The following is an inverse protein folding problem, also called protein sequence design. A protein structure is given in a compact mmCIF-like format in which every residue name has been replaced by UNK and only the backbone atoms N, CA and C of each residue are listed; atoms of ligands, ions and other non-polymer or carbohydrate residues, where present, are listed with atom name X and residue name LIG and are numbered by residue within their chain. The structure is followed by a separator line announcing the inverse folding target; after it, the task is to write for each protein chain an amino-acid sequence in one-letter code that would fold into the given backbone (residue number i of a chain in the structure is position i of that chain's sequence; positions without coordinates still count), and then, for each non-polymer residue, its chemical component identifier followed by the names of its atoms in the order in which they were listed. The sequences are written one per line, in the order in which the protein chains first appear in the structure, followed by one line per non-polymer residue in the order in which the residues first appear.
data_IF_540282834370
#
_entry.id   IF_540282834370
#
_cell.length_a   1.000
_cell.length_b   1.000
_cell.length_c   1.000
_cell.angle_alpha   90.00
_cell.angle_beta   90.00
_cell.angle_gamma   90.00
#
_symmetry.space_group_name_H-M   'P 1'
#
loop_
_entity.id
_entity.type
_entity.pdbx_description
1 polymer ?
#
# COMPACT_ATOMS: atom_id res chain seq x y z
N UNK A 1 -21.16 64.41 -4.04
CA UNK A 1 -22.39 63.58 -3.50
C UNK A 1 -22.34 62.50 -4.06
N UNK A 2 -22.14 60.72 -3.57
CA UNK A 2 -22.69 59.86 -4.24
C UNK A 2 -24.02 59.82 -4.05
N UNK A 3 -24.87 59.96 -5.77
CA UNK A 3 -26.56 59.54 -5.45
C UNK A 3 -26.76 58.14 -4.57
N UNK A 4 -27.85 58.90 -4.15
CA UNK A 4 -28.57 57.56 -3.22
C UNK A 4 -28.61 56.21 -3.31
N UNK A 5 -28.93 56.19 -4.93
CA UNK A 5 -28.88 54.64 -5.26
C UNK A 5 -27.44 53.99 -5.53
N UNK A 6 -26.48 54.73 -6.22
CA UNK A 6 -24.82 54.67 -5.81
C UNK A 6 -24.55 53.76 -4.16
N UNK A 7 -25.31 54.55 -3.26
CA UNK A 7 -24.64 53.98 -2.14
C UNK A 7 -25.36 53.33 -1.33
N UNK A 8 -26.98 52.66 -2.06
CA UNK A 8 -27.48 51.62 -1.66
C UNK A 8 -26.77 50.57 -2.46
N UNK A 9 -26.29 50.64 -3.89
CA UNK A 9 -25.68 49.51 -4.72
C UNK A 9 -24.33 48.80 -3.89
N UNK A 10 -23.54 49.83 -3.22
CA UNK A 10 -22.21 49.54 -2.50
C UNK A 10 -22.56 49.11 -1.33
N UNK A 11 -23.63 49.22 -0.50
CA UNK A 11 -23.68 48.41 0.76
C UNK A 11 -24.19 47.93 0.62
N UNK A 12 -25.11 46.49 -0.68
CA UNK A 12 -25.67 45.66 -0.66
C UNK A 12 -24.09 45.08 -1.42
N UNK A 13 -23.29 45.17 -2.63
CA UNK A 13 -22.20 44.93 -2.65
C UNK A 13 -21.38 44.68 -1.33
N UNK A 14 -21.32 45.36 -0.36
CA UNK A 14 -20.61 44.85 1.04
C UNK A 14 -21.13 44.13 1.49
N UNK A 15 -22.59 43.76 1.63
CA UNK A 15 -23.11 42.62 2.50
C UNK A 15 -22.85 41.49 1.70
N UNK A 16 -23.16 41.07 0.63
CA UNK A 16 -22.71 40.33 0.26
C UNK A 16 -21.17 40.07 -0.27
N UNK A 17 -20.35 40.02 -0.03
CA UNK A 17 -19.04 40.35 0.29
C UNK A 17 -18.47 39.81 1.98
N UNK A 18 -19.38 40.38 2.66
CA UNK A 18 -19.54 40.29 4.13
C UNK A 18 -20.02 38.52 3.92
N UNK A 19 -21.00 38.24 3.58
CA UNK A 19 -21.71 37.19 3.58
C UNK A 19 -20.94 36.24 2.96
N UNK A 20 -20.24 36.48 1.84
CA UNK A 20 -19.55 35.38 1.21
C UNK A 20 -18.18 35.15 2.34
N UNK A 21 -17.82 35.94 2.59
CA UNK A 21 -16.61 35.56 4.02
C UNK A 21 -17.00 34.77 5.02
N UNK A 22 -17.94 35.63 5.61
CA UNK A 22 -18.62 34.54 6.91
C UNK A 22 -18.93 32.63 6.22
N UNK A 23 -19.57 33.30 4.97
CA UNK A 23 -19.60 31.62 4.15
C UNK A 23 -17.96 30.51 4.26
N UNK A 24 -17.36 31.47 3.93
CA UNK A 24 -16.58 30.55 3.83
C UNK A 24 -15.20 30.08 4.89
N UNK A 25 -15.25 31.09 6.17
CA UNK A 25 -15.36 31.04 7.41
C UNK A 25 -16.39 29.94 7.87
N UNK A 26 -17.44 29.90 7.97
CA UNK A 26 -17.93 28.76 8.99
C UNK A 26 -18.02 27.03 7.98
N UNK A 27 -17.90 27.15 6.67
CA UNK A 27 -17.91 25.74 5.87
C UNK A 27 -16.64 25.03 5.90
N UNK A 28 -15.11 25.49 6.30
CA UNK A 28 -14.22 25.31 6.69
C UNK A 28 -13.57 24.96 5.38
N UNK A 29 -12.07 24.59 5.42
CA UNK A 29 -12.10 24.14 3.69
C UNK A 29 -11.75 22.93 4.08
N UNK A 30 -12.52 22.45 2.44
CA UNK A 30 -13.25 20.84 2.10
C UNK A 30 -11.36 20.26 2.36
N UNK A 31 -11.33 19.44 3.72
CA UNK A 31 -10.08 18.34 4.06
C UNK A 31 -10.73 17.63 2.82
N UNK A 32 -9.71 17.15 2.03
CA UNK A 32 -9.88 16.22 0.74
C UNK A 32 -10.48 14.91 1.29
N UNK A 33 -11.55 14.43 0.59
CA UNK A 33 -12.58 13.55 1.12
C UNK A 33 -11.32 12.30 0.79
N UNK A 34 -10.81 11.99 1.79
CA UNK A 34 -9.61 10.84 1.84
C UNK A 34 -9.51 10.33 3.36
N UNK A 35 -10.11 8.91 3.77
CA UNK A 35 -10.13 8.81 5.27
C UNK A 35 -11.70 9.22 5.56
N UNK A 36 -12.79 8.48 4.79
CA UNK A 36 -14.15 7.73 5.33
C UNK A 36 -13.65 6.82 5.06
N UNK A 37 -12.78 5.98 5.16
CA UNK A 37 -12.45 4.61 5.91
C UNK A 37 -13.15 4.68 6.99
N UNK A 38 -14.21 3.72 7.11
CA UNK A 38 -14.66 3.16 8.21
C UNK A 38 -14.01 2.18 9.04
N UNK A 39 -13.31 2.98 10.07
CA UNK A 39 -12.19 1.37 10.64
C UNK A 39 -12.86 0.52 11.23
N UNK A 40 -13.36 -0.58 10.78
CA UNK A 40 -13.66 -1.53 11.15
C UNK A 40 -12.12 -2.17 11.75
N UNK A 41 -11.82 -1.92 12.61
CA UNK A 41 -10.06 -1.87 12.98
C UNK A 41 -9.16 -2.63 12.96
N UNK A 42 -9.95 -4.37 12.10
CA UNK A 42 -8.82 -5.11 11.74
C UNK A 42 -8.45 -4.77 10.47
N UNK A 43 -9.20 -4.76 9.57
CA UNK A 43 -8.50 -4.59 8.20
C UNK A 43 -7.14 -3.92 7.49
N UNK A 44 -7.32 -2.44 8.02
CA UNK A 44 -6.51 -1.69 7.92
C UNK A 44 -5.33 -1.85 8.30
N UNK A 45 -4.83 -2.30 9.91
CA UNK A 45 -3.61 -2.80 10.15
C UNK A 45 -2.81 -4.05 9.75
N UNK A 46 -3.41 -5.03 9.20
CA UNK A 46 -3.30 -6.13 7.98
C UNK A 46 -2.57 -5.57 6.76
N UNK A 47 -3.21 -4.63 6.32
CA UNK A 47 -2.63 -4.00 5.20
C UNK A 47 -1.60 -3.41 5.20
N UNK A 48 -1.04 -2.73 6.30
CA UNK A 48 0.27 -2.05 6.63
C UNK A 48 1.03 -2.58 6.67
N UNK A 49 0.57 -3.86 7.55
CA UNK A 49 1.95 -4.74 7.84
C UNK A 49 2.59 -5.68 6.92
N UNK A 50 1.40 -5.62 6.40
CA UNK A 50 2.23 -6.64 4.83
C UNK A 50 3.14 -5.39 4.01
N UNK A 51 2.72 -4.18 3.86
CA UNK A 51 3.46 -3.49 3.03
C UNK A 51 4.63 -3.26 3.82
N UNK A 52 4.54 -2.79 5.16
CA UNK A 52 5.89 -2.89 5.83
C UNK A 52 6.65 -4.19 5.60
N UNK A 53 6.71 -5.30 5.36
CA UNK A 53 7.13 -6.61 5.30
C UNK A 53 7.44 -6.60 4.27
N UNK A 54 6.56 -6.14 3.00
CA UNK A 54 7.10 -6.15 1.30
C UNK A 54 8.16 -4.99 1.40
N UNK A 55 8.45 -3.77 1.98
CA UNK A 55 9.35 -3.07 2.17
C UNK A 55 10.89 -3.54 2.37
N UNK A 56 10.32 -4.36 3.77
CA UNK A 56 11.64 -5.08 3.88
C UNK A 56 12.35 -5.88 3.11
N UNK A 57 11.59 -6.92 2.87
CA UNK A 57 12.16 -7.94 1.36
C UNK A 57 12.77 -6.96 0.58
N UNK A 58 11.89 -6.55 -0.12
CA UNK A 58 12.50 -5.22 -0.84
C UNK A 58 13.69 -4.62 -0.65
N UNK A 59 14.00 -4.31 0.57
CA UNK A 59 15.37 -3.60 0.74
C UNK A 59 16.42 -4.84 1.35
N UNK A 60 16.06 -6.09 1.60
CA UNK A 60 17.04 -7.12 1.49
C UNK A 60 17.70 -7.46 0.22
N UNK A 61 19.08 -6.81 0.52
CA UNK A 61 20.07 -6.94 -1.10
C UNK A 61 20.79 -8.66 -0.36
N UNK A 62 20.67 -9.30 -1.47
CA UNK A 62 21.43 -10.61 -1.13
C UNK A 62 22.85 -10.48 -2.12
N UNK A 63 24.02 -10.35 -1.04
CA UNK A 63 25.54 -9.88 -1.58
C UNK A 63 25.99 -11.48 -2.19
N UNK A 64 26.39 -11.24 -3.47
CA UNK A 64 26.24 -12.05 -4.25
C UNK A 64 28.04 -12.78 -4.73
N UNK A 65 28.93 -11.95 -3.81
CA UNK A 65 30.19 -12.04 -3.85
C UNK A 65 30.98 -12.85 -3.02
N UNK A 66 30.09 -13.74 -2.50
CA UNK A 66 30.41 -15.01 -1.53
C UNK A 66 30.84 -16.18 -2.48
N UNK A 67 29.52 -16.00 -3.95
CA UNK A 67 29.68 -16.79 -4.36
C UNK A 67 30.64 -16.43 -5.72
N UNK A 68 31.50 -15.88 -5.90
CA UNK A 68 32.62 -15.24 -6.86
C UNK A 68 33.50 -16.21 -5.78
N UNK A 69 34.39 -15.55 -4.73
CA UNK A 69 35.43 -16.12 -4.27
C UNK A 69 35.77 -17.36 -4.62
N UNK A 70 37.32 -17.82 -4.69
CA UNK A 70 38.10 -18.63 -5.35
C UNK A 70 37.38 -19.67 -4.42
N UNK A 71 37.70 -19.66 -2.99
CA UNK A 71 37.33 -20.69 -2.10
C UNK A 71 36.03 -21.10 -2.18
N UNK A 72 34.70 -20.33 -3.03
CA UNK A 72 33.26 -21.00 -2.91
C UNK A 72 33.66 -21.75 -4.12
N UNK A 73 34.25 -21.19 -5.23
CA UNK A 73 34.58 -22.22 -6.74
C UNK A 73 35.31 -23.19 -6.84
N UNK A 74 36.65 -23.33 -5.20
CA UNK A 74 36.86 -24.83 -5.20
C UNK A 74 36.01 -25.59 -4.19
N UNK A 75 35.18 -25.61 -4.12
CA UNK A 75 34.41 -26.30 -3.40
C UNK A 75 34.41 -27.89 -5.01
N UNK A 76 34.15 -29.15 -3.87
CA UNK A 76 34.22 -30.15 -4.51
C UNK A 76 32.85 -30.77 -4.57
N UNK A 77 32.11 -30.75 -5.60
CA UNK A 77 30.69 -31.48 -5.33
C UNK A 77 30.81 -32.69 -5.30
N UNK A 78 30.11 -33.21 -3.89
CA UNK A 78 29.98 -34.28 -3.24
C UNK A 78 29.04 -35.11 -3.70
N UNK A 79 27.52 -34.64 -5.02
CA UNK A 79 26.64 -34.90 -5.09
C UNK A 79 26.97 -36.55 -5.53
N UNK A 80 26.05 -37.47 -4.66
CA UNK A 80 25.71 -38.83 -5.57
C UNK A 80 25.03 -38.49 -6.26
N UNK A 81 25.33 -39.34 -7.82
CA UNK A 81 24.36 -39.60 -8.83
C UNK A 81 22.98 -40.05 -8.00
N UNK A 82 21.42 -40.19 -7.80
CA UNK A 82 20.92 -40.90 -7.59
C UNK A 82 19.97 -41.71 -8.83
N UNK A 83 20.83 -42.89 -8.77
CA UNK A 83 20.14 -44.00 -9.69
C UNK A 83 18.52 -44.23 -9.85
N UNK A 84 17.76 -43.92 -10.61
CA UNK A 84 16.06 -43.78 -11.05
C UNK A 84 16.17 -45.15 -10.28
N UNK A 85 15.27 -44.98 -9.01
CA UNK A 85 14.74 -46.03 -8.03
C UNK A 85 13.02 -46.47 -8.88
N UNK A 86 13.25 -47.93 -9.23
CA UNK A 86 11.77 -48.70 -9.96
C UNK A 86 11.05 -47.54 -8.77
N UNK A 87 9.53 -47.64 -9.72
CA UNK A 87 8.09 -46.45 -8.97
C UNK A 87 7.94 -46.93 -7.68
N UNK A 88 7.67 -46.74 -6.42
CA UNK A 88 7.89 -46.73 -5.32
C UNK A 88 6.21 -47.36 -5.36
N UNK A 89 5.64 -48.19 -3.76
CA UNK A 89 4.84 -48.36 -4.10
C UNK A 89 3.61 -47.27 -3.74
N UNK A 90 2.47 -47.67 -4.57
CA UNK A 90 1.19 -46.71 -4.89
C UNK A 90 1.30 -46.36 -3.43
N UNK A 91 0.33 -45.01 -3.00
CA UNK A 91 -0.15 -44.35 -1.86
C UNK A 91 -0.94 -44.97 -0.93
N UNK A 92 -0.79 -45.46 0.02
CA UNK A 92 -1.68 -46.21 0.99
C UNK A 92 -2.63 -44.92 1.19
N UNK A 93 -2.18 -43.82 1.57
CA UNK A 93 -3.03 -42.66 1.84
C UNK A 93 -3.76 -41.89 0.38
N UNK A 94 -3.90 -42.71 -0.64
CA UNK A 94 -4.52 -41.83 -1.54
C UNK A 94 -5.60 -41.53 -1.57
N UNK A 95 -6.54 -40.64 -1.86
CA UNK A 95 -8.15 -40.55 -1.99
C UNK A 95 -8.35 -41.71 -2.44
N UNK A 96 -9.62 -42.15 -1.82
CA UNK A 96 -10.28 -43.19 -3.10
C UNK A 96 -11.03 -42.64 -4.27
N UNK A 97 -10.15 -43.43 -5.59
CA UNK A 97 -11.06 -43.06 -6.51
C UNK A 97 -9.72 -41.49 -7.37
N UNK A 98 -9.15 -41.47 -7.09
CA UNK A 98 -8.07 -40.96 -8.15
C UNK A 98 -7.23 -41.67 -9.12
N UNK A 99 -8.25 -42.02 -9.94
CA UNK A 99 -7.62 -42.44 -11.42
C UNK A 99 -7.91 -41.68 -11.97
#
# INVERSE_FOLDING_TARGET
MLSKSIKTIIAVLVAILLLFIAFKYLRGDDIPAEILETVGGGRVEVGRDIIVELNKINSVTLDDQIFRGESFLSFKDFTLEVVSETKGRSNPFAPFGSN
#
